data_IF_801630410957
#
_entry.id   IF_801630410957
#
_cell.length_a   1.000
_cell.length_b   1.000
_cell.length_c   1.000
_cell.angle_alpha   90.00
_cell.angle_beta   90.00
_cell.angle_gamma   90.00
#
_symmetry.space_group_name_H-M   'P 1'
#
loop_
_entity.id
_entity.type
_entity.pdbx_description
1 polymer ?
#
# COMPACT_ATOMS: atom_id res chain seq x y z
N UNK A 1 17.58 -8.64 -17.11
CA UNK A 1 17.46 -7.34 -16.15
C UNK A 1 16.05 -7.49 -15.17
N UNK A 2 15.74 -8.11 -14.32
CA UNK A 2 14.54 -8.31 -13.86
C UNK A 2 13.94 -7.21 -13.39
N UNK A 3 12.79 -6.86 -13.99
CA UNK A 3 12.31 -5.31 -13.78
C UNK A 3 11.02 -5.53 -12.35
N UNK A 4 11.38 -5.21 -11.73
CA UNK A 4 10.80 -5.71 -10.41
C UNK A 4 9.23 -4.37 -10.41
N UNK A 5 8.20 -4.67 -10.53
CA UNK A 5 7.16 -3.38 -10.19
C UNK A 5 6.72 -2.94 -8.42
N UNK A 6 6.41 -1.85 -8.37
CA UNK A 6 6.38 -1.19 -7.19
C UNK A 6 5.04 -0.92 -7.22
N UNK A 7 4.33 -1.79 -5.74
CA UNK A 7 3.02 -1.78 -5.70
C UNK A 7 2.62 -1.69 -4.28
N UNK A 8 1.12 -0.91 -4.01
CA UNK A 8 1.03 -0.34 -2.43
C UNK A 8 0.47 -1.46 -2.09
N UNK A 9 0.61 -1.69 -0.43
CA UNK A 9 0.12 -2.58 0.55
C UNK A 9 -1.27 -1.59 1.04
N UNK A 10 -2.33 -2.39 1.43
CA UNK A 10 -4.09 -1.65 1.68
C UNK A 10 -4.29 -2.83 3.30
N UNK A 11 -3.72 -3.47 3.31
CA UNK A 11 -3.68 -3.95 4.55
C UNK A 11 -3.39 -3.00 5.92
N UNK A 12 -4.73 -3.65 6.69
CA UNK A 12 -5.16 -2.61 7.97
C UNK A 12 -3.33 -2.58 8.55
N UNK A 13 -2.31 -3.08 9.00
CA UNK A 13 -1.51 -3.88 9.17
C UNK A 13 -0.14 -2.85 8.42
N UNK A 14 -0.21 -2.44 7.23
CA UNK A 14 0.59 -2.33 6.32
C UNK A 14 -0.26 -1.02 4.98
N UNK A 15 -0.88 0.27 5.60
CA UNK A 15 -1.30 1.18 5.11
C UNK A 15 -0.56 1.94 3.97
N UNK A 16 -0.50 1.66 2.61
CA UNK A 16 0.30 2.50 1.79
C UNK A 16 1.80 2.37 1.97
N UNK A 17 1.89 1.38 2.56
CA UNK A 17 3.29 0.46 2.47
C UNK A 17 3.50 0.29 1.05
N UNK A 18 4.87 0.42 0.49
CA UNK A 18 4.98 -0.03 -1.14
C UNK A 18 6.04 -1.15 -0.55
N UNK A 19 5.95 -1.69 -1.73
CA UNK A 19 6.58 -3.07 -1.75
C UNK A 19 6.91 -3.29 -3.30
N UNK A 20 7.95 -3.96 -3.85
CA UNK A 20 8.23 -4.55 -4.97
C UNK A 20 8.04 -5.64 -5.38
N UNK A 21 7.49 -6.49 -6.27
CA UNK A 21 7.00 -8.23 -6.76
C UNK A 21 7.75 -8.01 -8.62
N UNK A 22 7.46 -9.20 -8.50
CA UNK A 22 7.73 -9.61 -9.83
C UNK A 22 6.40 -9.04 -11.00
N UNK A 23 6.99 -8.53 -11.88
CA UNK A 23 5.74 -8.09 -13.25
C UNK A 23 5.05 -9.23 -13.27
N UNK A 24 3.30 -8.97 -13.57
CA UNK A 24 2.73 -10.14 -14.09
C UNK A 24 3.01 -11.18 -15.32
N UNK A 25 3.74 -10.38 -16.20
CA UNK A 25 3.57 -10.81 -17.40
C UNK A 25 4.79 -12.10 -17.42
N UNK A 26 6.13 -12.15 -16.10
CA UNK A 26 6.56 -13.21 -16.11
C UNK A 26 6.10 -14.43 -15.82
N UNK A 27 4.92 -15.16 -15.72
CA UNK A 27 4.25 -16.34 -15.51
C UNK A 27 5.01 -17.40 -14.64
N UNK A 28 6.48 -17.26 -14.36
CA UNK A 28 7.34 -18.38 -14.26
C UNK A 28 8.04 -17.18 -12.44
N UNK A 29 8.05 -16.65 -12.42
CA UNK A 29 8.17 -16.04 -10.92
C UNK A 29 7.44 -15.69 -9.72
N UNK A 30 6.45 -16.50 -9.45
CA UNK A 30 6.17 -16.09 -8.13
C UNK A 30 6.67 -16.33 -7.11
N UNK A 31 7.07 -15.58 -6.40
CA UNK A 31 7.21 -15.59 -5.19
C UNK A 31 8.33 -14.65 -4.44
N UNK A 32 8.95 -13.61 -5.68
CA UNK A 32 9.31 -12.20 -5.29
C UNK A 32 8.73 -11.47 -4.56
N UNK A 33 9.13 -11.31 -3.65
CA UNK A 33 8.37 -9.73 -2.53
C UNK A 33 9.29 -9.41 -1.83
N UNK A 34 9.42 -7.87 -1.90
CA UNK A 34 9.97 -7.06 -0.60
C UNK A 34 9.56 -6.00 -0.38
N UNK A 35 9.78 -5.46 0.84
CA UNK A 35 9.44 -4.32 1.39
C UNK A 35 9.95 -2.92 1.14
N UNK A 36 9.63 -2.00 -0.04
CA UNK A 36 10.13 -0.70 -0.33
C UNK A 36 10.54 0.12 0.83
N UNK A 37 9.49 0.18 1.39
CA UNK A 37 9.68 1.62 3.06
C UNK A 37 9.73 0.35 4.12
N UNK A 38 10.46 1.08 5.46
CA UNK A 38 10.59 0.62 6.88
C UNK A 38 8.95 0.82 6.60
N UNK A 39 8.76 -0.45 7.91
CA UNK A 39 7.95 -0.47 9.10
C UNK A 39 7.20 0.88 9.46
N UNK A 40 6.03 1.49 9.17
CA UNK A 40 6.02 2.72 9.29
C UNK A 40 6.64 3.74 9.21
N UNK A 41 7.25 4.21 8.09
CA UNK A 41 7.69 5.19 7.38
C UNK A 41 6.97 6.14 6.92
N UNK A 42 7.24 7.59 7.28
CA UNK A 42 6.47 8.75 7.53
C UNK A 42 5.33 8.84 6.54
N UNK A 43 6.03 8.79 4.95
CA UNK A 43 5.07 8.49 4.21
C UNK A 43 3.48 7.75 4.82
N UNK A 44 3.66 6.15 4.88
CA UNK A 44 2.51 5.50 5.35
C UNK A 44 1.66 6.45 6.50
N UNK A 45 2.58 6.55 7.50
CA UNK A 45 1.49 7.87 8.15
C UNK A 45 0.80 8.68 7.43
N UNK A 46 1.50 9.21 7.06
CA UNK A 46 0.62 10.76 5.71
C UNK A 46 -0.55 9.83 5.07
N UNK A 47 -0.24 8.64 4.53
CA UNK A 47 -1.21 7.65 3.73
C UNK A 47 -2.43 7.33 5.04
N UNK A 48 -2.02 7.31 5.98
CA UNK A 48 -2.98 6.76 7.31
C UNK A 48 -3.97 7.59 7.48
N UNK A 49 -3.58 8.98 7.92
CA UNK A 49 -4.54 10.03 7.98
C UNK A 49 -5.41 10.48 7.25
N UNK A 50 -4.47 10.55 5.83
CA UNK A 50 -5.38 10.57 4.60
C UNK A 50 -6.52 9.95 4.81
N UNK A 51 -6.61 8.64 4.72
CA UNK A 51 -7.26 7.54 4.50
C UNK A 51 -8.52 7.54 5.98
N UNK A 52 -7.51 7.96 7.57
CA UNK A 52 -8.93 7.72 8.36
C UNK A 52 -9.78 9.09 8.06
N UNK A 53 -9.15 10.51 7.69
CA UNK A 53 -10.14 11.59 7.64
C UNK A 53 -11.05 11.31 6.36
N UNK A 54 -10.99 10.48 5.23
CA UNK A 54 -11.67 9.94 4.34
C UNK A 54 -12.70 9.04 5.36
N UNK A 55 -12.42 8.56 6.04
CA UNK A 55 -13.76 7.83 6.47
C UNK A 55 -14.39 8.27 7.57
N UNK A 56 -13.61 9.33 8.25
CA UNK A 56 -14.65 10.36 9.08
C UNK A 56 -15.55 10.81 8.77
N UNK A 57 -15.13 11.91 7.16
CA UNK A 57 -15.99 12.34 6.24
C UNK A 57 -17.38 11.67 5.95
N UNK A 58 -16.69 10.26 5.04
CA UNK A 58 -18.05 8.97 4.74
C UNK A 58 -19.00 8.73 5.97
N UNK A 59 -18.18 8.43 7.22
CA UNK A 59 -19.28 8.31 8.46
C UNK A 59 -20.48 9.63 8.86
N UNK A 60 -19.72 10.83 8.75
CA UNK A 60 -20.95 11.93 8.87
C UNK A 60 -21.59 12.34 7.44
N UNK A 61 -21.19 12.06 6.41
CA UNK A 61 -22.30 11.87 5.20
C UNK A 61 -23.00 11.28 5.28
N UNK A 62 -22.98 10.22 5.20
CA UNK A 62 -23.83 8.80 5.99
C UNK A 62 -25.34 9.18 7.17
N UNK A 63 -24.71 10.47 7.54
CA UNK A 63 -25.59 10.59 9.02
C UNK A 63 -26.53 11.75 8.58
N UNK A 64 -26.22 12.47 7.56
CA UNK A 64 -27.27 13.61 7.03
C UNK A 64 -28.11 13.06 5.70
#
# INVERSE_FOLDING_TARGET
>A
MLRAVVKYSWTFLNPGCRFACCPKDEKKQYGYMTWVDLEWDDRAFGVLVKLMKKKVQAEEDAKN
#
